data_IF_227151196840
#
_entry.id   IF_227151196840
#
_cell.length_a   1.000
_cell.length_b   1.000
_cell.length_c   1.000
_cell.angle_alpha   90.00
_cell.angle_beta   90.00
_cell.angle_gamma   90.00
#
_symmetry.space_group_name_H-M   'P 1'
#
loop_
_entity.id
_entity.type
_entity.pdbx_description
1 polymer ?
#
# COMPACT_ATOMS: atom_id res chain seq x y z
N UNK A 1 49.28 16.84 -50.57
CA UNK A 1 49.10 16.97 -49.31
C UNK A 1 47.57 16.87 -49.21
N UNK A 2 47.14 15.30 -48.75
CA UNK A 2 45.31 15.23 -48.65
C UNK A 2 45.56 15.26 -47.14
N UNK A 3 44.20 15.87 -46.95
CA UNK A 3 43.83 16.14 -45.52
C UNK A 3 42.68 15.46 -45.23
N UNK A 4 42.95 14.52 -44.06
CA UNK A 4 42.14 13.34 -43.46
C UNK A 4 41.41 13.80 -43.04
N UNK A 5 39.89 13.74 -43.09
CA UNK A 5 39.12 14.40 -42.27
C UNK A 5 38.80 13.36 -41.43
N UNK A 6 38.73 13.31 -39.86
CA UNK A 6 38.05 12.62 -39.24
C UNK A 6 36.92 12.89 -38.93
N UNK A 7 35.85 11.95 -38.55
CA UNK A 7 34.38 11.32 -38.66
C UNK A 7 34.20 11.33 -37.20
N UNK A 8 33.97 12.19 -36.08
CA UNK A 8 33.52 11.74 -34.97
C UNK A 8 32.58 11.48 -34.93
N UNK A 9 32.29 10.24 -34.58
CA UNK A 9 30.72 9.30 -34.11
C UNK A 9 30.26 9.88 -32.84
N UNK A 10 29.09 10.78 -32.95
CA UNK A 10 28.59 11.15 -32.07
C UNK A 10 27.73 9.68 -31.16
N UNK A 11 28.16 9.14 -30.10
CA UNK A 11 27.59 8.19 -29.25
C UNK A 11 26.13 9.04 -28.92
N UNK A 12 25.02 8.98 -29.04
CA UNK A 12 23.90 9.44 -28.37
C UNK A 12 23.84 8.45 -27.44
N UNK A 13 24.03 8.65 -26.05
CA UNK A 13 23.67 8.19 -24.93
C UNK A 13 22.31 7.89 -24.87
N UNK A 14 20.79 7.24 -25.28
CA UNK A 14 19.99 7.28 -25.05
C UNK A 14 19.78 7.25 -23.14
N UNK A 15 19.40 8.07 -22.86
CA UNK A 15 18.95 8.13 -20.82
C UNK A 15 17.33 7.48 -21.21
N UNK A 16 17.90 5.94 -20.95
CA UNK A 16 16.50 5.21 -20.71
C UNK A 16 15.82 5.60 -19.26
N UNK A 17 14.87 6.35 -19.62
CA UNK A 17 13.45 6.43 -18.60
C UNK A 17 12.63 5.32 -17.85
N UNK A 18 13.37 5.07 -16.76
CA UNK A 18 12.69 3.53 -16.75
C UNK A 18 11.49 4.32 -16.08
N UNK A 19 10.14 3.65 -16.28
CA UNK A 19 8.68 4.34 -15.36
C UNK A 19 9.39 4.44 -14.25
N UNK A 20 9.39 5.25 -12.62
CA UNK A 20 9.24 5.38 -11.60
C UNK A 20 7.85 4.61 -11.35
N UNK A 21 7.70 3.19 -11.06
CA UNK A 21 6.81 2.82 -10.34
C UNK A 21 6.15 3.18 -9.39
N UNK A 22 5.05 3.72 -8.86
CA UNK A 22 4.68 3.95 -7.73
C UNK A 22 4.43 2.60 -7.33
N UNK A 23 5.72 2.72 -5.95
CA UNK A 23 5.29 1.82 -5.14
C UNK A 23 4.56 1.92 -4.07
N UNK A 24 3.52 1.07 -3.63
CA UNK A 24 2.80 1.01 -2.24
C UNK A 24 3.98 1.30 -0.98
N UNK A 25 3.72 1.15 0.13
CA UNK A 25 4.25 0.83 1.35
C UNK A 25 5.49 0.16 0.75
N UNK A 26 6.30 0.24 1.20
CA UNK A 26 7.69 -0.07 1.09
C UNK A 26 7.67 -1.52 1.41
N UNK A 27 8.77 -2.43 1.42
CA UNK A 27 8.57 -3.74 1.43
C UNK A 27 8.56 -4.51 3.26
N UNK A 28 9.33 -3.55 4.03
CA UNK A 28 9.44 -3.18 5.26
C UNK A 28 7.77 -2.81 5.54
N UNK A 29 7.24 -1.72 5.16
CA UNK A 29 5.72 -1.44 5.37
C UNK A 29 4.74 -2.54 5.32
N UNK A 30 4.68 -3.05 3.80
CA UNK A 30 3.69 -4.33 3.91
C UNK A 30 3.84 -5.70 4.74
N UNK A 31 5.08 -5.65 5.12
CA UNK A 31 5.10 -7.23 6.14
C UNK A 31 5.12 -6.94 7.37
N UNK A 32 4.88 -5.57 7.69
CA UNK A 32 4.57 -4.60 9.42
C UNK A 32 2.83 -5.14 9.47
N UNK A 33 2.05 -4.12 8.13
CA UNK A 33 0.67 -4.58 7.66
C UNK A 33 0.35 -6.15 7.95
N UNK A 34 0.92 -7.28 7.14
CA UNK A 34 0.54 -8.67 7.12
C UNK A 34 0.92 -9.05 8.27
N UNK A 35 2.11 -8.85 8.83
CA UNK A 35 2.58 -9.47 10.43
C UNK A 35 1.49 -9.01 11.47
N UNK A 36 0.97 -7.53 11.31
CA UNK A 36 0.11 -7.54 12.65
C UNK A 36 -1.62 -8.00 12.23
N UNK A 37 -1.82 -8.16 11.05
CA UNK A 37 -3.01 -8.93 10.26
C UNK A 37 -3.11 -10.35 10.79
N UNK A 38 -1.78 -10.68 10.76
CA UNK A 38 -1.51 -12.26 11.55
C UNK A 38 -1.61 -12.22 13.38
N UNK A 39 -1.47 -11.33 13.92
CA UNK A 39 -1.48 -11.28 15.20
C UNK A 39 -2.84 -10.99 15.45
N UNK A 40 -3.41 -10.47 14.66
CA UNK A 40 -5.16 -10.21 15.26
C UNK A 40 -6.13 -10.73 13.87
N UNK A 41 -4.98 -11.95 14.15
CA UNK A 41 -6.34 -13.24 13.34
C UNK A 41 -7.30 -14.18 14.24
N UNK A 42 -8.30 -14.52 14.50
CA UNK A 42 -9.05 -15.66 14.95
C UNK A 42 -8.57 -17.14 14.71
N UNK A 43 -8.58 -17.96 15.40
CA UNK A 43 -7.85 -19.11 15.40
C UNK A 43 -8.49 -20.03 14.19
N UNK A 44 -9.79 -19.95 13.97
CA UNK A 44 -10.50 -20.86 12.46
C UNK A 44 -9.69 -20.09 10.99
N UNK A 45 -9.69 -18.13 11.23
CA UNK A 45 -9.12 -17.56 9.86
C UNK A 45 -7.27 -17.78 9.81
N UNK A 46 -6.81 -17.85 11.12
CA UNK A 46 -5.44 -18.44 11.24
C UNK A 46 -5.10 -19.48 10.36
N UNK A 47 -6.15 -20.66 10.74
CA UNK A 47 -6.00 -22.30 10.03
C UNK A 47 -6.17 -22.03 8.30
N UNK A 48 -7.38 -21.37 8.13
CA UNK A 48 -7.88 -20.81 7.00
C UNK A 48 -6.37 -20.54 5.96
N UNK A 49 -6.55 -19.26 6.28
CA UNK A 49 -5.07 -18.50 5.63
C UNK A 49 -3.99 -19.19 5.68
N UNK A 50 -3.24 -19.70 6.56
CA UNK A 50 -2.62 -20.66 6.56
C UNK A 50 -2.62 -22.44 5.23
N UNK A 51 -3.75 -22.71 5.74
CA UNK A 51 -4.03 -23.90 4.66
C UNK A 51 -4.32 -23.32 2.85
N UNK A 52 -4.67 -22.14 2.95
CA UNK A 52 -4.37 -21.12 1.34
C UNK A 52 -3.09 -20.67 1.26
N UNK A 53 -2.42 -20.38 1.64
CA UNK A 53 -0.92 -19.61 1.76
C UNK A 53 0.20 -20.86 1.52
N UNK A 54 -0.58 -22.04 2.55
CA UNK A 54 1.10 -22.78 2.42
C UNK A 54 1.68 -21.95 3.76
N UNK A 55 3.11 -22.65 3.55
CA UNK A 55 4.39 -22.30 3.97
C UNK A 55 4.46 -20.47 4.06
N UNK A 56 3.83 -19.77 3.43
CA UNK A 56 4.07 -18.40 2.98
C UNK A 56 3.19 -17.56 4.25
N UNK A 57 3.70 -16.86 5.10
CA UNK A 57 3.17 -16.07 5.64
C UNK A 57 2.03 -14.38 5.10
N UNK A 58 1.25 -14.33 5.94
CA UNK A 58 1.00 -12.61 5.53
C UNK A 58 1.75 -11.77 5.29
N UNK A 59 2.69 -11.65 5.88
CA UNK A 59 3.96 -10.66 6.07
C UNK A 59 4.71 -10.53 4.79
N UNK A 60 5.05 -11.98 4.40
CA UNK A 60 5.74 -12.45 3.59
C UNK A 60 4.70 -12.12 1.50
N UNK A 61 3.55 -12.57 1.78
CA UNK A 61 3.01 -12.71 0.57
C UNK A 61 2.18 -10.77 0.47
N UNK A 62 2.34 -10.41 1.57
CA UNK A 62 1.51 -8.85 1.48
C UNK A 62 2.51 -8.00 0.77
N UNK A 63 3.98 -8.70 0.21
CA UNK A 63 4.70 -7.83 -1.09
C UNK A 63 4.88 -8.18 -2.29
N UNK A 64 3.74 -9.26 -2.89
CA UNK A 64 3.35 -10.41 -4.12
C UNK A 64 3.20 -9.27 -5.11
N UNK A 65 2.56 -8.24 -4.90
CA UNK A 65 2.00 -7.41 -5.79
C UNK A 65 2.76 -6.14 -6.62
N UNK A 66 3.67 -5.82 -5.80
CA UNK A 66 5.14 -5.21 -6.10
C UNK A 66 5.60 -6.03 -6.54
N UNK A 67 6.32 -7.50 -6.31
CA UNK A 67 6.77 -8.10 -6.97
C UNK A 67 7.06 -8.11 -8.03
N UNK A 68 5.18 -9.09 -8.45
CA UNK A 68 5.05 -9.38 -9.96
C UNK A 68 4.97 -8.38 -11.11
N UNK A 69 4.87 -6.80 -10.45
CA UNK A 69 5.28 -5.55 -11.76
C UNK A 69 6.26 -5.66 -12.57
N UNK A 70 7.36 -6.55 -12.50
CA UNK A 70 8.49 -7.13 -13.51
C UNK A 70 7.94 -7.76 -14.53
N UNK A 71 6.86 -8.81 -14.22
CA UNK A 71 6.27 -9.77 -15.02
C UNK A 71 5.00 -8.50 -15.71
N UNK A 72 5.16 -8.44 -16.81
CA UNK A 72 4.26 -7.58 -17.99
C UNK A 72 2.81 -8.53 -18.06
N UNK A 73 2.86 -9.19 -18.40
CA UNK A 73 1.45 -10.00 -17.72
C UNK A 73 0.43 -9.01 -16.94
N UNK A 74 0.92 -8.78 -15.97
CA UNK A 74 0.00 -8.43 -14.11
C UNK A 74 0.00 -6.64 -14.39
N UNK A 75 0.58 -5.95 -16.08
CA UNK A 75 0.83 -4.84 -15.63
C UNK A 75 -0.83 -4.08 -15.85
N UNK A 76 -1.74 -4.74 -15.91
CA UNK A 76 -3.12 -4.53 -16.33
C UNK A 76 -3.33 -3.94 -14.42
N UNK A 77 -2.74 -4.86 -13.78
CA UNK A 77 -3.22 -4.68 -12.31
C UNK A 77 -2.62 -3.19 -11.46
N UNK A 78 -1.50 -2.88 -12.16
CA UNK A 78 -0.49 -1.37 -11.98
C UNK A 78 -1.75 -0.18 -11.39
N UNK A 79 -3.42 -0.02 -12.09
CA UNK A 79 -4.22 1.07 -11.25
C UNK A 79 -4.69 1.05 -9.83
N UNK A 80 -4.72 -0.60 -9.69
CA UNK A 80 -5.18 -1.12 -8.71
C UNK A 80 -4.64 -0.96 -6.92
N UNK A 81 -3.45 -0.49 -7.65
CA UNK A 81 -2.51 0.00 -5.72
C UNK A 81 -3.10 1.20 -5.15
N UNK A 82 -3.82 1.84 -5.90
CA UNK A 82 -4.31 3.30 -5.53
C UNK A 82 -5.54 4.18 -6.20
N UNK A 83 -6.19 5.20 -5.52
CA UNK A 83 -7.21 5.95 -6.26
C UNK A 83 -7.01 7.29 -6.06
N UNK A 84 -7.80 8.07 -6.84
CA UNK A 84 -7.59 9.61 -6.96
C UNK A 84 -8.98 9.94 -6.44
N UNK A 85 -9.04 10.60 -5.23
CA UNK A 85 -9.92 11.31 -5.25
C UNK A 85 -9.28 12.99 -4.70
N UNK A 86 -9.88 14.33 -5.76
CA UNK A 86 -9.62 14.93 -5.56
C UNK A 86 -10.23 16.05 -4.43
N UNK A 87 -9.34 16.97 -4.12
CA UNK A 87 -9.77 17.87 -2.72
C UNK A 87 -10.92 18.42 -3.00
N UNK A 88 -11.34 18.33 -2.22
CA UNK A 88 -13.47 18.78 -1.86
C UNK A 88 -14.06 18.06 -2.61
N UNK A 89 -13.70 16.68 -3.23
CA UNK A 89 -14.72 15.86 -3.72
C UNK A 89 -14.21 14.39 -2.61
N UNK A 90 -15.72 13.77 -2.56
CA UNK A 90 -15.53 12.35 -2.04
C UNK A 90 -15.26 10.99 -2.77
N UNK A 91 -14.94 9.88 -2.65
CA UNK A 91 -15.27 8.90 -3.37
C UNK A 91 -16.20 8.98 -4.61
N UNK A 92 -17.17 8.82 -3.71
CA UNK A 92 -18.83 8.89 -4.70
C UNK A 92 -19.04 9.75 -5.18
N UNK A 93 -18.28 11.07 -4.87
CA UNK A 93 -18.31 11.99 -6.60
C UNK A 93 -17.46 12.23 -7.62
N UNK A 94 -16.36 11.64 -6.88
CA UNK A 94 -15.51 11.55 -8.03
C UNK A 94 -15.43 10.65 -8.98
N UNK A 95 -14.97 11.15 -10.62
CA UNK A 95 -15.06 10.06 -11.25
C UNK A 95 -13.59 8.77 -11.26
N UNK A 96 -14.18 7.52 -11.62
CA UNK A 96 -13.45 6.63 -11.39
C UNK A 96 -12.87 5.91 -12.77
N UNK A 97 -11.69 5.68 -13.10
CA UNK A 97 -11.32 4.69 -13.99
C UNK A 97 -11.92 3.43 -14.27
N UNK A 98 -11.76 3.39 -15.07
CA UNK A 98 -12.34 2.37 -16.10
C UNK A 98 -11.52 1.20 -15.84
N UNK A 99 -10.37 0.82 -16.10
CA UNK A 99 -9.56 0.34 -15.11
C UNK A 99 -9.62 -0.11 -13.60
N UNK A 100 -10.12 0.52 -12.95
CA UNK A 100 -10.40 0.03 -11.47
C UNK A 100 -9.41 0.86 -10.74
N UNK A 101 -9.81 0.72 -9.55
CA UNK A 101 -8.75 1.29 -8.58
C UNK A 101 -8.62 0.57 -7.32
N UNK A 102 -7.64 1.31 -6.33
CA UNK A 102 -7.41 -0.17 -4.68
C UNK A 102 -8.94 -0.22 -4.13
N UNK A 103 -9.92 0.94 -4.22
CA UNK A 103 -11.27 0.66 -3.44
C UNK A 103 -11.80 -0.68 -3.96
N UNK A 104 -12.25 -0.42 -5.16
CA UNK A 104 -13.03 -1.24 -6.24
C UNK A 104 -12.89 -2.45 -6.65
N UNK A 105 -10.85 -2.79 -6.47
CA UNK A 105 -10.78 -3.65 -6.29
C UNK A 105 -10.79 -4.91 -5.15
N UNK A 106 -10.45 -4.14 -3.99
CA UNK A 106 -10.31 -4.32 -2.24
C UNK A 106 -11.84 -5.23 -2.50
N UNK A 107 -12.93 -4.38 -2.43
CA UNK A 107 -14.31 -5.06 -2.78
C UNK A 107 -14.58 -5.93 -3.29
N UNK A 108 -13.80 -6.44 -4.88
CA UNK A 108 -14.20 -7.11 -5.45
C UNK A 108 -13.44 -8.66 -5.38
N UNK A 109 -12.09 -8.14 -4.60
CA UNK A 109 -11.29 -9.72 -3.62
C UNK A 109 -12.56 -10.00 -2.51
N UNK A 110 -12.92 -9.48 -1.74
CA UNK A 110 -14.30 -10.14 -0.38
C UNK A 110 -15.38 -10.89 -1.15
N UNK A 111 -15.30 -9.94 -2.11
CA UNK A 111 -16.67 -10.77 -2.80
C UNK A 111 -16.23 -12.07 -3.57
N UNK A 112 -15.18 -11.99 -4.10
CA UNK A 112 -14.57 -13.05 -5.08
C UNK A 112 -14.48 -14.64 -4.37
N UNK A 113 -13.80 -13.79 -2.60
CA UNK A 113 -12.80 -15.11 -1.94
C UNK A 113 -14.89 -15.76 -0.81
N UNK A 114 -15.50 -14.76 -0.62
CA UNK A 114 -16.92 -14.89 -0.25
C UNK A 114 -17.69 -16.21 -1.04
N UNK A 115 -17.40 -15.73 -2.54
CA UNK A 115 -18.58 -16.94 -3.38
C UNK A 115 -17.47 -17.78 -3.99
N UNK A 116 -16.22 -17.76 -3.91
CA UNK A 116 -15.23 -19.11 -4.04
C UNK A 116 -15.57 -18.62 -5.72
N UNK A 117 -15.87 -17.52 -6.71
CA UNK A 117 -16.18 -17.23 -7.72
C UNK A 117 -14.69 -16.38 -7.89
N UNK A 118 -14.00 -16.68 -8.90
CA UNK A 118 -12.28 -15.90 -9.21
C UNK A 118 -12.42 -15.19 -10.46
N UNK A 119 -12.68 -13.37 -10.89
CA UNK A 119 -12.28 -13.14 -12.13
C UNK A 119 -11.31 -12.57 -12.08
N UNK A 120 -10.92 -11.53 -11.31
CA UNK A 120 -9.26 -10.83 -11.03
C UNK A 120 -8.50 -11.43 -10.94
N UNK A 121 -8.77 -12.46 -9.21
CA UNK A 121 -7.40 -13.21 -9.04
C UNK A 121 -7.85 -14.43 -10.18
N UNK A 122 -6.68 -15.60 -10.13
CA UNK A 122 -6.18 -16.34 -10.75
C UNK A 122 -6.99 -18.00 -9.42
N UNK A 123 -6.97 -17.15 -7.93
CA UNK A 123 -7.27 -18.69 -7.20
C UNK A 123 -7.22 -17.76 -6.11
N UNK A 124 -7.74 -18.65 -4.56
CA UNK A 124 -7.63 -18.09 -3.38
C UNK A 124 -6.97 -17.14 -3.11
N UNK A 125 -5.73 -18.00 -3.02
CA UNK A 125 -4.21 -17.68 -2.58
C UNK A 125 -3.80 -16.11 -3.33
N UNK A 126 -3.68 -16.51 -4.94
CA UNK A 126 -4.07 -14.62 -5.44
C UNK A 126 -4.67 -14.05 -4.73
N UNK A 127 -5.88 -14.33 -4.52
CA UNK A 127 -6.87 -13.29 -3.86
C UNK A 127 -6.06 -12.73 -2.43
N UNK A 128 -6.14 -13.43 -1.70
CA UNK A 128 -5.70 -13.22 -0.32
C UNK A 128 -3.92 -12.28 -0.46
N UNK A 129 -3.33 -12.61 -1.42
CA UNK A 129 -2.09 -12.31 -1.29
C UNK A 129 -2.07 -10.85 -1.81
N UNK A 130 -3.17 -10.29 -2.57
CA UNK A 130 -3.53 -9.11 -3.40
C UNK A 130 -4.27 -8.38 -2.07
N UNK A 131 -5.15 -8.95 -1.57
CA UNK A 131 -6.20 -7.81 -0.24
C UNK A 131 -5.29 -7.73 0.43
N UNK A 132 -3.88 -8.60 0.94
CA UNK A 132 -2.91 -8.02 2.21
C UNK A 132 -2.12 -7.28 1.52
N UNK A 133 -2.11 -7.00 0.44
CA UNK A 133 -1.08 -5.70 -0.49
C UNK A 133 -2.03 -4.32 0.05
N UNK A 134 -3.03 -4.65 -1.08
CA UNK A 134 -3.94 -3.43 -0.79
C UNK A 134 -4.58 -2.89 -0.11
N UNK A 135 -4.87 -3.41 0.88
CA UNK A 135 -5.19 -3.05 2.38
C UNK A 135 -4.15 -2.16 3.06
N UNK A 136 -3.01 -2.79 2.71
CA UNK A 136 -1.70 -2.17 3.16
C UNK A 136 -1.42 -0.76 2.54
N UNK A 137 -1.87 -0.46 0.77
CA UNK A 137 -1.66 0.50 -0.06
C UNK A 137 -2.48 1.56 0.49
N UNK A 138 -3.71 1.32 0.36
CA UNK A 138 -5.33 2.16 0.85
C UNK A 138 -4.88 2.85 2.20
N UNK A 139 -4.00 2.37 3.19
CA UNK A 139 -3.83 2.92 4.44
C UNK A 139 -2.30 3.97 4.73
N UNK A 140 -1.71 3.86 3.16
CA UNK A 140 -0.57 5.06 2.53
C UNK A 140 -1.60 6.12 2.74
N UNK A 141 -1.13 7.34 3.03
CA UNK A 141 -2.25 8.61 2.33
C UNK A 141 -2.15 9.06 1.15
N UNK A 142 -0.67 8.97 0.65
CA UNK A 142 -0.50 9.15 -0.82
C UNK A 142 -0.71 8.47 -1.79
N UNK A 143 -0.98 7.42 -1.84
CA UNK A 143 -1.87 6.42 -2.29
C UNK A 143 -3.10 6.35 -2.84
N UNK A 144 -4.26 7.76 -2.11
CA UNK A 144 -5.20 8.24 -2.44
C UNK A 144 -4.81 9.59 -2.90
N UNK A 145 -4.26 10.21 -4.01
CA UNK A 145 -3.74 11.09 -4.57
C UNK A 145 -5.08 11.98 -5.26
N UNK A 146 -4.14 13.21 -4.94
CA UNK A 146 -5.46 14.71 -5.37
C UNK A 146 -5.49 14.70 -7.19
N UNK A 147 -4.59 13.72 -7.55
CA UNK A 147 -4.51 14.06 -8.91
C UNK A 147 -3.81 14.74 -9.54
N UNK A 148 -2.92 15.38 -9.12
CA UNK A 148 -2.31 16.68 -9.51
C UNK A 148 -0.82 16.30 -9.24
N UNK A 149 0.00 15.23 -8.88
CA UNK A 149 1.29 15.26 -8.47
C UNK A 149 1.45 13.76 -8.46
N UNK A 150 0.50 12.56 -8.84
CA UNK A 150 0.77 11.14 -8.84
C UNK A 150 1.10 11.16 -7.54
N UNK A 151 -0.09 10.90 -6.53
CA UNK A 151 0.16 11.23 -5.21
C UNK A 151 1.68 11.62 -4.48
N UNK A 152 1.91 12.61 -4.95
CA UNK A 152 3.73 13.38 -4.59
C UNK A 152 4.57 12.39 -5.19
N UNK A 153 4.36 11.78 -6.28
CA UNK A 153 5.52 11.68 -6.94
C UNK A 153 6.05 12.74 -7.70
N UNK A 154 5.62 13.58 -8.22
CA UNK A 154 5.99 14.49 -8.74
C UNK A 154 6.71 15.70 -8.06
N UNK A 155 6.39 15.87 -6.55
CA UNK A 155 6.98 16.26 -5.64
C UNK A 155 8.30 15.97 -5.33
N UNK A 156 9.05 16.18 -5.88
CA UNK A 156 10.78 16.23 -5.38
C UNK A 156 11.63 16.55 -4.52
N UNK A 157 11.93 16.02 -3.16
CA UNK A 157 12.32 16.53 -2.20
C UNK A 157 13.72 15.26 -1.73
N UNK A 158 14.59 16.23 -1.06
CA UNK A 158 15.41 15.19 -0.60
C UNK A 158 14.98 14.72 0.95
N UNK A 159 15.75 13.78 1.25
CA UNK A 159 15.15 13.08 2.63
C UNK A 159 16.77 13.03 3.08
N UNK A 160 17.27 13.46 4.19
CA UNK A 160 18.79 13.66 4.41
C UNK A 160 19.82 14.05 3.85
N UNK A 161 19.39 14.90 2.84
CA UNK A 161 20.50 15.56 2.08
C UNK A 161 20.17 14.11 0.31
N UNK A 162 19.84 13.44 0.05
CA UNK A 162 19.42 12.25 -0.84
C UNK A 162 18.47 12.36 -1.22
N UNK A 163 18.72 11.87 -2.90
CA UNK A 163 17.46 12.53 -3.75
C UNK A 163 16.42 11.84 -3.84
N UNK A 164 14.76 12.12 -3.16
CA UNK A 164 13.61 11.21 -3.06
C UNK A 164 12.57 12.18 -3.63
N UNK A 165 11.24 11.28 -3.28
CA UNK A 165 10.29 12.30 -3.75
C UNK A 165 9.51 12.14 -2.50
N UNK A 166 8.13 12.89 -2.45
CA UNK A 166 6.97 12.88 -1.17
C UNK A 166 6.82 11.27 -0.92
N UNK A 167 6.23 10.76 -2.21
CA UNK A 167 5.63 9.82 -2.18
C UNK A 167 6.33 8.10 -1.43
N UNK A 168 8.17 8.45 -2.08
CA UNK A 168 8.67 7.81 -1.49
C UNK A 168 9.38 7.57 -0.44
N UNK A 169 9.31 8.89 0.13
CA UNK A 169 9.37 9.32 1.54
C UNK A 169 7.92 9.01 2.69
N UNK A 170 7.36 8.38 2.31
CA UNK A 170 6.00 7.69 2.97
C UNK A 170 6.35 6.27 3.06
N UNK A 171 6.00 5.63 1.58
CA UNK A 171 6.60 4.50 1.44
C UNK A 171 7.28 4.04 2.19
N UNK A 172 8.96 4.10 2.48
CA UNK A 172 9.88 3.87 2.59
C UNK A 172 11.13 4.52 3.83
N UNK A 173 11.13 5.62 2.85
CA UNK A 173 12.07 6.62 3.69
C UNK A 173 12.06 6.89 4.98
N UNK A 174 10.86 7.01 5.64
CA UNK A 174 10.42 7.26 6.98
C UNK A 174 10.60 5.62 7.71
N UNK A 175 10.08 4.77 6.92
CA UNK A 175 10.18 3.19 8.06
C UNK A 175 11.73 3.05 8.53
N UNK A 176 12.32 3.23 6.76
CA UNK A 176 13.54 2.71 6.89
C UNK A 176 14.60 3.44 8.11
N UNK A 177 14.37 4.72 8.30
CA UNK A 177 14.97 5.68 8.61
C UNK A 177 14.94 5.15 10.82
N UNK A 178 13.93 4.87 11.00
CA UNK A 178 14.20 3.94 12.00
C UNK A 178 15.25 2.59 12.41
N UNK A 179 15.57 2.09 11.13
CA UNK A 179 16.57 0.83 11.31
C UNK A 179 15.92 -0.36 12.39
N UNK A 180 14.83 -0.25 12.43
CA UNK A 180 13.79 -1.28 12.68
C UNK A 180 14.07 -2.45 11.88
N UNK A 181 13.93 -3.86 11.83
CA UNK A 181 13.29 -5.16 11.21
C UNK A 181 12.19 -4.80 11.65
N UNK A 182 10.87 -6.00 10.32
CA UNK A 182 9.90 -5.41 10.36
C UNK A 182 9.22 -6.24 11.36
N UNK A 183 9.73 -7.16 12.30
CA UNK A 183 9.43 -7.91 13.60
C UNK A 183 9.39 -7.10 14.85
N UNK A 184 10.35 -5.85 14.94
CA UNK A 184 10.60 -4.93 16.00
C UNK A 184 9.69 -3.68 15.36
N UNK A 185 9.39 -2.98 14.31
CA UNK A 185 8.45 -2.70 14.08
C UNK A 185 7.75 -2.86 14.32
N UNK A 186 6.95 -4.19 14.35
CA UNK A 186 5.64 -4.60 14.62
C UNK A 186 5.85 -4.83 16.28
N UNK A 187 6.64 -4.79 17.20
CA UNK A 187 6.58 -4.96 18.39
C UNK A 187 6.18 -3.55 19.36
N UNK A 188 6.67 -2.92 18.23
CA UNK A 188 6.91 -1.41 18.45
C UNK A 188 5.40 -0.40 18.19
N UNK A 189 4.66 -1.22 17.18
CA UNK A 189 3.64 -0.45 16.81
C UNK A 189 2.27 -1.42 17.23
N UNK A 190 1.75 -2.67 17.63
CA UNK A 190 1.06 -3.42 17.62
C UNK A 190 0.66 -3.03 18.76
N UNK A 191 -0.27 -2.27 19.29
CA UNK A 191 -0.66 -1.53 21.11
C UNK A 191 -2.34 -1.32 20.35
N UNK A 192 -2.95 -1.97 19.82
CA UNK A 192 -4.25 -1.58 19.49
C UNK A 192 -5.34 -1.56 20.40
N UNK A 193 -6.07 -1.06 21.53
CA UNK A 193 -6.82 -1.46 22.55
C UNK A 193 -7.92 -2.42 21.84
N UNK A 194 -8.26 -2.77 22.72
CA UNK A 194 -10.04 -3.98 21.92
C UNK A 194 -11.22 -2.51 21.67
N UNK A 195 -11.39 -1.46 22.04
CA UNK A 195 -11.92 -0.38 21.14
C UNK A 195 -11.75 -0.22 19.94
N UNK A 196 -10.05 0.10 19.58
CA UNK A 196 -9.66 0.52 18.19
C UNK A 196 -9.84 -0.76 17.47
N UNK A 197 -10.22 -1.75 17.90
CA UNK A 197 -9.80 -3.12 16.89
C UNK A 197 -10.94 -3.18 16.49
N UNK A 198 -12.30 -2.73 17.36
CA UNK A 198 -13.49 -3.14 17.32
C UNK A 198 -14.01 -2.02 16.01
N UNK A 199 -13.57 -0.44 16.66
CA UNK A 199 -14.16 0.50 15.68
C UNK A 199 -13.38 0.22 14.25
N UNK A 200 -12.04 0.18 13.72
CA UNK A 200 -11.40 0.26 13.07
C UNK A 200 -11.74 -1.25 12.01
N UNK A 201 -12.49 -2.41 12.59
CA UNK A 201 -12.88 -3.44 11.85
C UNK A 201 -14.08 -3.37 11.75
N UNK A 202 -15.10 -2.11 11.95
CA UNK A 202 -16.65 -2.12 11.23
C UNK A 202 -16.63 -0.81 10.42
N UNK A 203 -15.22 0.02 10.04
CA UNK A 203 -15.60 1.08 9.01
C UNK A 203 -15.45 0.15 7.68
N UNK A 204 -15.72 0.71 6.94
CA UNK A 204 -15.62 0.47 5.31
C UNK A 204 -14.44 0.62 4.67
N UNK A 205 -14.16 0.03 3.35
CA UNK A 205 -12.80 0.36 2.73
C UNK A 205 -13.17 1.88 2.34
N UNK A 206 -13.94 2.43 2.04
CA UNK A 206 -14.66 4.19 1.46
C UNK A 206 -13.77 4.68 2.89
N UNK A 207 -14.62 4.67 4.09
CA UNK A 207 -13.73 5.32 5.24
C UNK A 207 -12.33 5.30 5.07
N UNK A 208 -11.72 4.30 4.71
CA UNK A 208 -10.56 3.82 5.04
C UNK A 208 -9.99 4.94 4.02
N UNK A 209 -9.96 5.04 2.58
CA UNK A 209 -9.45 5.84 1.76
C UNK A 209 -9.81 7.28 2.22
N UNK A 210 -10.79 7.68 2.76
CA UNK A 210 -11.15 9.16 3.11
C UNK A 210 -10.69 9.93 4.76
N UNK A 211 -10.56 8.97 5.60
CA UNK A 211 -9.00 8.83 6.48
C UNK A 211 -7.68 9.12 5.88
N UNK A 212 -7.37 8.38 4.79
CA UNK A 212 -6.00 8.84 4.08
C UNK A 212 -5.82 10.16 3.33
N UNK A 213 -7.24 10.38 2.46
CA UNK A 213 -7.32 11.94 2.18
C UNK A 213 -7.02 13.03 2.82
N UNK A 214 -7.91 12.47 4.26
CA UNK A 214 -7.78 13.97 5.35
C UNK A 214 -6.51 13.72 5.90
N UNK A 215 -5.62 12.44 6.04
CA UNK A 215 -4.17 12.65 6.46
C UNK A 215 -3.29 13.69 5.55
N UNK A 216 -3.52 13.21 4.26
CA UNK A 216 -2.70 13.30 3.00
C UNK A 216 -2.68 14.79 2.45
N UNK A 217 -4.01 15.77 2.85
CA UNK A 217 -3.83 17.85 3.14
C UNK A 217 -2.82 17.82 4.14
N UNK A 218 -2.19 17.14 5.21
CA UNK A 218 -1.93 17.91 6.61
C UNK A 218 -0.20 17.23 6.08
N UNK A 219 0.26 16.16 5.19
CA UNK A 219 1.63 15.62 5.25
C UNK A 219 2.60 16.64 4.06
N UNK A 220 2.20 17.27 3.17
CA UNK A 220 2.55 17.66 2.32
C UNK A 220 4.12 19.26 3.03
N UNK A 221 4.80 19.06 2.73
CA UNK A 221 5.90 20.25 3.12
C UNK A 221 5.65 21.44 2.56
N UNK A 222 5.60 22.49 3.14
CA UNK A 222 5.88 23.91 2.10
C UNK A 222 6.17 23.49 1.23
N UNK A 223 5.71 24.67 0.13
CA UNK A 223 6.18 24.65 -1.47
C UNK A 223 7.67 24.80 -1.59
N UNK A 224 8.40 25.64 -0.74
CA UNK A 224 9.61 25.85 -0.64
C UNK A 224 10.41 24.87 -0.24
N UNK A 225 10.21 23.64 0.49
CA UNK A 225 10.69 22.99 1.20
C UNK A 225 11.29 21.99 0.14
N UNK A 226 12.39 21.80 0.44
CA UNK A 226 13.73 20.69 -0.80
C UNK A 226 14.01 19.95 -0.24
N UNK A 227 13.91 19.81 1.25
CA UNK A 227 14.54 19.09 1.72
C UNK A 227 14.07 18.49 3.03
N UNK A 228 14.06 17.43 3.60
CA UNK A 228 13.00 16.72 4.87
C UNK A 228 14.08 16.05 5.57
N UNK A 229 14.14 15.73 6.56
CA UNK A 229 14.81 14.88 7.56
C UNK A 229 13.65 14.72 8.77
N UNK A 230 14.94 14.97 10.39
CA UNK A 230 14.87 14.93 11.62
C UNK A 230 13.03 15.91 12.25
N UNK A 231 13.44 17.08 11.55
CA UNK A 231 11.75 17.12 11.97
C UNK A 231 10.59 16.75 11.11
N UNK A 232 10.77 16.44 10.09
CA UNK A 232 9.40 15.65 9.16
C UNK A 232 9.77 14.37 9.52
N UNK A 233 10.34 13.55 10.23
CA UNK A 233 10.21 12.50 10.75
C UNK A 233 9.44 12.45 12.05
N UNK A 234 9.72 13.33 12.85
CA UNK A 234 9.11 13.88 14.31
C UNK A 234 7.74 14.21 14.35
N UNK A 235 7.15 15.35 13.29
CA UNK A 235 5.84 15.54 13.22
C UNK A 235 5.21 14.11 12.49
N UNK A 236 5.60 13.25 11.86
CA UNK A 236 4.89 12.31 10.94
C UNK A 236 4.59 10.48 11.44
N UNK A 237 6.12 10.77 11.89
CA UNK A 237 6.09 9.26 12.46
C UNK A 237 4.81 8.23 12.95
N UNK A 238 4.32 8.87 14.10
CA UNK A 238 3.53 8.59 14.95
C UNK A 238 1.97 8.38 14.13
N UNK A 239 1.61 9.29 12.89
CA UNK A 239 0.65 8.98 11.90
C UNK A 239 1.10 8.17 10.80
N UNK A 240 2.06 7.87 10.89
CA UNK A 240 2.50 6.94 9.50
C UNK A 240 2.40 5.52 10.36
N UNK A 241 2.88 5.45 11.55
CA UNK A 241 2.73 4.46 12.35
C UNK A 241 1.33 3.94 13.17
N UNK A 242 0.17 4.94 13.28
CA UNK A 242 -1.39 5.01 12.86
C UNK A 242 -1.51 3.65 11.63
N UNK A 243 -1.16 4.57 10.75
CA UNK A 243 -1.75 3.86 9.18
C UNK A 243 -1.29 2.25 9.34
N UNK A 244 -0.42 1.98 9.73
CA UNK A 244 -0.03 1.00 9.28
C UNK A 244 -0.66 -0.28 10.12
N UNK A 245 -0.74 0.14 11.67
CA UNK A 245 -1.84 -0.54 12.51
C UNK A 245 -2.50 -0.92 12.06
N UNK A 246 -3.52 0.50 11.93
CA UNK A 246 -5.28 0.16 11.00
C UNK A 246 -4.98 -0.59 9.97
N UNK A 247 -3.85 -0.11 8.96
CA UNK A 247 -4.00 -1.43 8.13
C UNK A 247 -4.17 -3.31 8.49
N UNK A 248 -3.07 -3.37 9.46
CA UNK A 248 -2.94 -4.90 9.82
C UNK A 248 -4.64 -4.96 10.42
N UNK A 249 -4.75 -4.38 11.19
CA UNK A 249 -5.88 -4.61 11.97
C UNK A 249 -6.93 -4.88 11.04
N UNK A 250 -7.66 -3.91 10.00
CA UNK A 250 -8.67 -3.80 9.25
C UNK A 250 -8.42 -4.79 8.55
N UNK A 251 -7.28 -5.82 7.54
CA UNK A 251 -6.96 -6.64 7.11
C UNK A 251 -7.13 -8.18 8.12
N UNK A 252 -7.12 -8.34 9.44
CA UNK A 252 -7.55 -8.75 10.12
C UNK A 252 -8.91 -9.29 9.89
N UNK A 253 -9.62 -8.10 10.39
CA UNK A 253 -11.09 -8.03 10.49
C UNK A 253 -11.73 -8.76 9.28
N UNK A 254 -11.21 -8.05 7.69
CA UNK A 254 -11.61 -8.69 6.48
C UNK A 254 -11.19 -10.33 6.65
N UNK A 255 -10.33 -10.71 6.98
CA UNK A 255 -9.92 -12.13 6.78
C UNK A 255 -10.45 -13.07 7.91
N UNK A 256 -11.15 -12.54 8.94
CA UNK A 256 -11.73 -13.20 10.17
C UNK A 256 -13.77 -13.10 9.51
N UNK A 257 -13.78 -12.17 9.00
CA UNK A 257 -15.07 -12.70 8.93
C UNK A 257 -15.47 -13.13 7.76
N UNK A 258 -14.30 -13.65 6.48
CA UNK A 258 -14.13 -14.24 5.29
C UNK A 258 -14.19 -15.85 5.27
N UNK A 259 -13.60 -16.20 7.24
CA UNK A 259 -12.78 -17.31 7.67
C UNK A 259 -13.85 -17.61 8.50
N UNK A 260 -14.30 -16.88 8.79
CA UNK A 260 -15.60 -17.22 10.13
C UNK A 260 -16.66 -18.56 10.27
N UNK A 261 -16.43 -19.41 10.98
CA UNK A 261 -17.41 -20.78 10.60
C UNK A 261 -18.87 -20.28 10.57
N UNK A 262 -19.95 -20.56 9.65
CA UNK A 262 -21.05 -20.62 9.60
C UNK A 262 -21.71 -20.99 11.09
N UNK A 263 -21.93 -19.61 11.79
CA UNK A 263 -22.75 -19.98 12.89
C UNK A 263 -24.03 -20.68 12.98
N UNK A 264 -23.86 -22.03 13.89
CA UNK A 264 -25.52 -22.54 13.42
C UNK A 264 -26.27 -21.87 14.51
N UNK A 265 -27.10 -21.21 13.08
CA UNK A 265 -28.41 -20.83 14.09
C UNK A 265 -29.35 -21.80 14.69
N UNK A 266 -29.03 -21.27 16.47
CA UNK A 266 -29.78 -22.47 17.34
C UNK A 266 -31.53 -22.12 16.68
N UNK A 267 -31.84 -23.45 16.46
CA UNK A 267 -33.42 -23.94 15.79
C UNK A 267 -34.08 -23.37 17.12
#
# INVERSE_FOLDING_TARGET
MRLKMLHFARVAVGTLLLPLSAFGWGQTGHRVVGQIAENHLHAEAAAAVQGILGDESLAMCANWMDHIKSNRAYNHMNPWHYCTIPDGLTYETCDHPEEGDVIGTINQLIVEIQTKTFLIAEDEAMAVKMLAHLVGDLHQPLHVGNGTDKGGNDRKIKWFGESSNLHRVWDSDLIDHQQLSFTEYVAWVDHATAEEVSVWQRSSVVDWAQESQAIRMGIYPPAEATSLGYSYNYDHIATLNKRLLQGGVRLAGILNELYAKPTKKKK
#
